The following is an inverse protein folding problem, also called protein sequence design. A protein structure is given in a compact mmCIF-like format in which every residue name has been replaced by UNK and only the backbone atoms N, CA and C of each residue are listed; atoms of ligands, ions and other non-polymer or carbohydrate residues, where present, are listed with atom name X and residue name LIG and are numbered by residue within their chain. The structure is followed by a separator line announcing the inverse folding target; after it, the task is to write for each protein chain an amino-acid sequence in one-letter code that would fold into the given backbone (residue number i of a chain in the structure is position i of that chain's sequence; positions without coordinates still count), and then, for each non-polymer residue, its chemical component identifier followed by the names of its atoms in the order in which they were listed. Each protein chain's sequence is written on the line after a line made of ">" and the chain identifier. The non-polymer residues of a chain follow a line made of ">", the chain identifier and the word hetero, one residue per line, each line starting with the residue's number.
data_IF_974596209162
#
_entry.id   IF_974596209162
#
_cell.length_a   1.000
_cell.length_b   1.000
_cell.length_c   1.000
_cell.angle_alpha   90.00
_cell.angle_beta   90.00
_cell.angle_gamma   90.00
#
_symmetry.space_group_name_H-M   'P 1'
#
loop_
_entity.id
_entity.type
_entity.pdbx_description
1 polymer ?
#
# COMPACT_ATOMS: atom_id res chain seq x y z
N UNK A 1 64.53 14.14 40.44
CA UNK A 1 63.07 14.44 39.78
C UNK A 1 63.46 15.21 38.24
N UNK A 2 62.74 14.73 37.07
CA UNK A 2 62.15 15.46 35.98
C UNK A 2 61.61 14.59 35.26
N UNK A 3 60.32 14.33 35.64
CA UNK A 3 59.31 13.72 34.26
C UNK A 3 59.15 14.47 33.05
N UNK A 4 60.22 14.57 32.10
CA UNK A 4 59.54 15.19 30.63
C UNK A 4 58.61 14.59 29.79
N UNK A 5 57.00 15.02 29.98
CA UNK A 5 56.40 15.25 29.08
C UNK A 5 56.53 15.02 27.80
N UNK A 6 56.99 13.71 27.45
CA UNK A 6 57.48 14.13 25.67
C UNK A 6 55.92 13.31 24.88
N UNK A 7 55.56 14.03 24.28
CA UNK A 7 54.41 13.88 23.35
C UNK A 7 53.80 12.77 22.56
N UNK A 8 53.02 12.33 23.13
CA UNK A 8 52.92 10.81 21.95
C UNK A 8 51.64 11.95 20.93
N UNK A 9 52.61 12.50 19.66
CA UNK A 9 52.01 12.51 18.46
C UNK A 9 52.31 11.23 17.88
N UNK A 10 51.79 10.25 18.16
CA UNK A 10 51.77 9.08 16.93
C UNK A 10 50.99 9.39 15.68
N UNK A 11 51.58 9.98 14.62
CA UNK A 11 51.29 9.85 13.41
C UNK A 11 50.39 8.30 12.83
N UNK A 12 48.89 8.46 12.41
CA UNK A 12 48.84 6.90 11.73
C UNK A 12 49.66 6.34 11.04
N UNK A 13 50.27 5.06 11.77
CA UNK A 13 51.38 4.29 11.04
C UNK A 13 50.54 4.08 9.34
N UNK A 14 51.09 4.31 8.04
CA UNK A 14 51.05 3.72 6.74
C UNK A 14 50.13 2.31 6.85
N UNK A 15 50.59 1.53 7.38
CA UNK A 15 49.74 0.12 7.76
C UNK A 15 48.29 0.25 8.36
N UNK A 16 48.76 1.04 9.54
CA UNK A 16 47.70 1.53 9.76
C UNK A 16 45.99 1.96 9.40
N UNK A 17 46.33 2.77 8.56
CA UNK A 17 45.91 3.03 7.56
C UNK A 17 45.05 2.35 6.51
N UNK A 18 45.79 1.35 5.67
CA UNK A 18 45.61 0.45 5.24
C UNK A 18 45.01 -0.19 5.60
N UNK A 19 45.19 -0.75 6.91
CA UNK A 19 44.45 -2.05 6.96
C UNK A 19 42.66 -0.91 7.71
N UNK A 20 42.70 -0.35 8.18
CA UNK A 20 41.59 0.75 8.16
C UNK A 20 40.53 0.71 6.90
N UNK A 21 41.30 1.33 5.54
CA UNK A 21 40.47 1.06 4.29
C UNK A 21 39.98 0.18 3.73
N UNK A 22 40.94 -1.50 4.36
CA UNK A 22 40.47 -2.29 3.69
C UNK A 22 39.39 -2.48 5.05
N UNK A 23 39.28 -2.90 6.25
CA UNK A 23 38.30 -2.78 7.11
C UNK A 23 36.73 -1.97 6.80
N UNK A 24 37.40 -0.69 6.22
CA UNK A 24 36.18 -0.32 5.89
C UNK A 24 35.45 -0.75 4.59
N UNK A 25 36.12 -0.88 3.63
CA UNK A 25 35.78 -1.14 2.02
C UNK A 25 34.72 -2.77 2.36
N UNK A 26 35.22 -3.53 3.52
CA UNK A 26 34.54 -5.19 3.51
C UNK A 26 33.45 -4.89 4.35
N UNK A 27 33.76 -3.90 5.12
CA UNK A 27 32.16 -3.72 6.57
C UNK A 27 31.30 -2.95 5.58
N UNK A 28 31.79 -2.02 4.41
CA UNK A 28 30.50 -1.19 3.12
C UNK A 28 29.96 -2.41 2.66
N UNK A 29 30.63 -3.14 2.30
CA UNK A 29 30.10 -4.13 1.71
C UNK A 29 29.36 -5.34 1.85
N UNK A 30 29.34 -5.87 3.27
CA UNK A 30 28.74 -6.74 4.05
C UNK A 30 27.69 -5.55 4.40
N UNK A 31 27.79 -4.49 4.97
CA UNK A 31 26.59 -3.81 4.96
C UNK A 31 25.88 -3.47 4.16
N UNK A 32 25.83 -3.45 2.74
CA UNK A 32 25.37 -3.31 1.50
C UNK A 32 24.65 -4.56 1.35
N UNK A 33 25.30 -5.50 1.50
CA UNK A 33 24.54 -7.20 1.13
C UNK A 33 23.67 -7.55 2.31
N UNK A 34 23.50 -7.02 3.87
CA UNK A 34 22.52 -7.14 4.82
C UNK A 34 21.79 -5.99 4.70
N UNK A 35 21.54 -4.92 4.12
CA UNK A 35 20.97 -3.59 4.17
C UNK A 35 20.07 -4.31 3.66
N UNK A 36 20.12 -5.11 2.21
CA UNK A 36 19.11 -5.40 1.91
C UNK A 36 18.31 -6.95 2.21
N UNK A 37 18.87 -7.59 3.08
CA UNK A 37 18.51 -8.56 3.94
C UNK A 37 17.81 -8.93 5.10
N UNK A 38 18.44 -7.38 5.82
CA UNK A 38 17.66 -6.57 7.10
C UNK A 38 16.74 -5.86 7.01
N UNK A 39 16.45 -4.81 6.08
CA UNK A 39 15.06 -4.23 5.06
C UNK A 39 14.30 -5.07 5.02
N UNK A 40 13.23 -5.37 5.07
CA UNK A 40 12.34 -6.11 4.33
C UNK A 40 11.16 -5.03 3.44
N UNK A 41 12.01 -5.12 2.28
CA UNK A 41 12.13 -4.10 0.89
C UNK A 41 10.89 -4.77 0.47
N UNK A 42 9.97 -6.14 0.84
CA UNK A 42 9.12 -6.33 -0.30
C UNK A 42 7.90 -6.07 0.94
N UNK A 43 7.92 -5.52 2.17
CA UNK A 43 6.33 -5.32 2.65
C UNK A 43 6.57 -4.03 2.83
N UNK A 44 7.73 -2.83 2.56
CA UNK A 44 7.96 -1.34 2.48
C UNK A 44 7.47 -1.43 0.75
N UNK A 45 7.45 -1.86 0.02
CA UNK A 45 7.11 -1.91 -1.40
C UNK A 45 5.61 -1.72 -1.30
N UNK A 46 5.20 -2.90 -0.83
CA UNK A 46 3.41 -2.99 -0.66
C UNK A 46 3.13 -2.17 0.08
N UNK A 47 3.64 -1.43 1.47
CA UNK A 47 2.99 -0.12 1.93
C UNK A 47 2.81 0.97 0.61
N UNK A 48 4.10 0.92 0.24
CA UNK A 48 4.35 2.02 -0.86
C UNK A 48 3.37 2.31 -1.98
N UNK A 49 2.58 1.01 -2.38
CA UNK A 49 1.64 0.82 -3.34
C UNK A 49 0.38 0.80 -2.34
N UNK A 50 0.28 0.47 -1.29
CA UNK A 50 -1.41 1.32 -0.69
C UNK A 50 -1.64 2.43 0.14
N UNK A 51 -0.50 3.37 -0.22
CA UNK A 51 -0.18 4.24 0.41
C UNK A 51 -0.83 4.88 -1.13
N UNK A 52 -0.16 4.74 -2.40
CA UNK A 52 -0.56 5.26 -3.66
C UNK A 52 -1.86 5.22 -4.09
N UNK A 53 -2.40 4.13 -3.30
CA UNK A 53 -3.85 3.67 -3.89
C UNK A 53 -4.87 4.48 -2.72
N UNK A 54 -4.49 4.66 -1.30
CA UNK A 54 -5.00 5.80 -0.75
C UNK A 54 -5.00 6.96 -0.78
N UNK A 55 -3.88 7.62 -1.74
CA UNK A 55 -4.13 8.77 -2.35
C UNK A 55 -5.04 8.93 -3.72
N UNK A 56 -4.92 7.68 -4.30
CA UNK A 56 -5.77 7.74 -5.82
C UNK A 56 -7.22 7.75 -4.55
N UNK A 57 -8.00 7.39 -3.92
CA UNK A 57 -8.76 6.95 -3.06
C UNK A 57 -9.66 8.70 -2.96
N UNK A 58 -8.48 9.19 -1.97
CA UNK A 58 -8.69 10.27 -1.59
C UNK A 58 -9.04 11.71 -2.76
N UNK A 59 -8.05 11.25 -4.04
CA UNK A 59 -8.98 12.14 -5.51
C UNK A 59 -10.40 11.57 -5.61
N UNK A 60 -10.12 10.20 -5.92
CA UNK A 60 -11.48 10.09 -5.77
C UNK A 60 -12.82 10.30 -5.61
N UNK A 61 -12.82 10.33 -3.91
CA UNK A 61 -13.30 10.81 -3.02
C UNK A 61 -13.90 12.16 -3.25
N UNK A 62 -12.87 13.31 -3.38
CA UNK A 62 -12.84 14.59 -3.38
C UNK A 62 -13.37 15.10 -5.41
N UNK A 63 -13.20 13.93 -6.23
CA UNK A 63 -13.78 13.75 -7.39
C UNK A 63 -15.34 14.03 -7.28
N UNK A 64 -16.05 12.89 -6.56
CA UNK A 64 -16.88 12.59 -6.86
C UNK A 64 -18.02 14.00 -5.97
N UNK A 65 -17.26 14.21 -4.59
CA UNK A 65 -18.01 15.66 -4.13
C UNK A 65 -18.10 16.86 -4.84
N UNK A 66 -17.18 17.33 -5.87
CA UNK A 66 -17.72 17.92 -6.69
C UNK A 66 -18.03 18.05 -7.74
N UNK A 67 -18.15 16.39 -8.27
CA UNK A 67 -19.11 15.96 -9.06
C UNK A 67 -20.75 16.12 -9.21
N UNK A 68 -20.94 15.73 -7.47
CA UNK A 68 -22.56 15.69 -7.22
C UNK A 68 -22.73 17.36 -7.06
N UNK A 69 -21.78 18.10 -6.67
CA UNK A 69 -21.99 20.03 -6.15
C UNK A 69 -22.28 20.97 -8.09
N UNK A 70 -21.75 20.09 -8.30
CA UNK A 70 -21.98 20.53 -10.02
C UNK A 70 -23.02 20.34 -10.50
N UNK A 71 -23.02 18.75 -10.64
CA UNK A 71 -24.36 18.10 -11.66
C UNK A 71 -25.29 18.21 -10.91
N UNK A 72 -25.71 18.44 -9.55
CA UNK A 72 -26.65 17.70 -8.91
C UNK A 72 -26.86 16.66 -8.58
N UNK A 73 -26.24 15.73 -9.13
CA UNK A 73 -26.76 14.53 -9.40
C UNK A 73 -25.58 13.41 -9.09
N UNK A 74 -25.83 11.93 -8.23
CA UNK A 74 -24.65 11.22 -8.47
C UNK A 74 -24.02 10.21 -9.47
N UNK A 75 -23.28 10.24 -10.08
CA UNK A 75 -22.41 9.12 -10.95
C UNK A 75 -22.88 8.30 -10.67
N UNK A 76 -23.74 8.01 -11.92
CA UNK A 76 -23.97 6.42 -11.88
C UNK A 76 -22.87 4.94 -12.72
N UNK A 77 -21.88 5.83 -13.73
CA UNK A 77 -20.92 5.20 -14.47
C UNK A 77 -20.11 3.99 -13.46
N UNK A 78 -19.88 2.79 -13.95
CA UNK A 78 -19.11 2.10 -12.87
C UNK A 78 -18.03 2.32 -13.18
N UNK A 79 -17.46 2.76 -14.61
CA UNK A 79 -16.50 2.94 -15.46
C UNK A 79 -15.36 4.32 -15.08
N UNK A 80 -16.24 4.94 -14.35
CA UNK A 80 -15.84 6.28 -14.04
C UNK A 80 -15.69 7.58 -14.92
N UNK A 81 -16.07 6.90 -16.45
CA UNK A 81 -15.59 7.48 -17.42
C UNK A 81 -16.71 9.13 -17.75
N UNK A 82 -17.73 9.37 -16.43
CA UNK A 82 -18.28 10.74 -16.12
C UNK A 82 -16.98 11.82 -15.43
N UNK A 83 -16.12 11.11 -14.38
CA UNK A 83 -15.41 12.35 -14.23
C UNK A 83 -14.45 12.95 -15.08
N UNK A 84 -14.07 12.36 -16.33
CA UNK A 84 -13.33 12.40 -17.50
C UNK A 84 -14.04 12.97 -18.88
N UNK A 85 -15.35 13.12 -18.55
CA UNK A 85 -16.18 13.73 -19.76
C UNK A 85 -16.06 14.47 -20.21
N UNK A 86 -15.78 15.29 -21.44
CA UNK A 86 -15.47 16.57 -21.72
C UNK A 86 -16.50 17.70 -21.47
N UNK A 87 -17.71 17.36 -21.13
CA UNK A 87 -18.89 18.21 -20.34
C UNK A 87 -18.40 18.66 -18.44
N UNK A 88 -17.48 17.72 -18.19
CA UNK A 88 -17.23 17.65 -16.86
C UNK A 88 -15.47 17.76 -16.00
N UNK A 89 -15.04 16.91 -16.99
CA UNK A 89 -13.10 17.45 -16.69
C UNK A 89 -12.89 17.61 -15.32
N UNK A 90 -13.27 16.64 -14.59
CA UNK A 90 -12.99 17.20 -13.33
C UNK A 90 -11.61 16.21 -12.35
N UNK A 91 -11.37 15.23 -13.19
CA UNK A 91 -10.23 15.16 -13.48
C UNK A 91 -9.62 14.73 -15.12
N UNK A 92 -8.30 15.10 -15.46
CA UNK A 92 -7.55 15.20 -16.34
C UNK A 92 -7.17 13.84 -16.63
N UNK A 93 -7.14 12.85 -16.10
CA UNK A 93 -7.08 11.60 -16.55
C UNK A 93 -7.55 10.45 -15.23
N UNK A 94 -8.35 9.37 -15.24
CA UNK A 94 -8.54 8.19 -14.44
C UNK A 94 -7.54 8.23 -13.79
N UNK A 95 -7.50 7.45 -12.08
CA UNK A 95 -6.38 7.46 -11.53
C UNK A 95 -6.22 5.75 -12.29
N UNK A 96 -4.79 5.64 -12.88
CA UNK A 96 -4.12 4.10 -13.13
C UNK A 96 -4.27 3.01 -12.61
N UNK A 97 -4.77 2.10 -12.67
CA UNK A 97 -4.47 1.02 -12.22
C UNK A 97 -2.74 0.67 -11.77
N UNK A 98 -2.72 -0.29 -10.04
CA UNK A 98 -1.67 -0.33 -9.90
C UNK A 98 -1.33 -1.54 -10.68
N UNK A 99 -0.17 -1.94 -11.41
CA UNK A 99 -0.19 -3.23 -12.15
C UNK A 99 0.23 -4.55 -11.48
N UNK A 100 0.79 -3.87 -10.14
CA UNK A 100 1.42 -5.12 -9.20
C UNK A 100 -0.19 -5.19 -8.18
N UNK A 101 -1.16 -4.81 -8.47
CA UNK A 101 -2.25 -5.25 -7.06
C UNK A 101 -3.81 -5.34 -8.18
N UNK A 102 -3.63 -4.71 -9.42
CA UNK A 102 -4.81 -5.17 -10.34
C UNK A 102 -5.03 -4.93 -11.65
N UNK A 103 -5.49 -5.37 -12.31
CA UNK A 103 -5.85 -5.24 -14.22
C UNK A 103 -7.03 -4.39 -14.31
N UNK A 104 -7.61 -4.30 -13.60
CA UNK A 104 -9.03 -3.62 -13.93
C UNK A 104 -9.25 -1.60 -13.29
N UNK A 105 -8.30 -2.14 -12.03
CA UNK A 105 -8.32 -0.27 -11.12
C UNK A 105 -10.00 -0.38 -10.47
N UNK A 106 -10.16 1.33 -10.25
CA UNK A 106 -11.05 1.88 -9.49
C UNK A 106 -12.46 1.81 -10.57
N UNK A 107 -13.27 1.06 -9.79
CA UNK A 107 -14.74 1.23 -9.94
C UNK A 107 -15.87 1.30 -9.15
N UNK A 108 -17.35 2.30 -9.82
CA UNK A 108 -18.24 2.61 -8.67
C UNK A 108 -19.11 1.59 -9.21
N UNK A 109 -19.48 1.13 -7.47
CA UNK A 109 -20.92 0.46 -7.27
C UNK A 109 -21.45 1.64 -6.79
N UNK A 110 -22.83 1.60 -7.11
CA UNK A 110 -23.67 2.77 -6.97
C UNK A 110 -24.77 2.11 -5.80
N UNK A 111 -24.93 0.94 -5.51
CA UNK A 111 -25.31 0.35 -4.46
C UNK A 111 -24.71 -0.75 -3.67
N UNK A 112 -23.48 -0.35 -2.91
CA UNK A 112 -22.82 -1.15 -2.33
C UNK A 112 -22.73 -1.17 -0.78
N UNK A 113 -23.06 -0.57 -0.46
CA UNK A 113 -23.54 -0.43 1.58
C UNK A 113 -24.83 0.51 2.05
N UNK A 114 -25.66 -0.82 2.08
CA UNK A 114 -27.07 0.17 2.40
C UNK A 114 -27.92 1.09 1.30
N UNK A 115 -27.54 1.02 -0.02
CA UNK A 115 -27.42 1.67 -1.19
C UNK A 115 -27.07 3.01 -1.04
N UNK A 116 -25.60 3.24 -0.73
CA UNK A 116 -24.82 4.22 -0.53
C UNK A 116 -23.49 3.93 -1.67
N UNK A 117 -23.40 4.37 -2.79
CA UNK A 117 -22.23 4.54 -3.45
C UNK A 117 -20.80 3.86 -3.39
N UNK A 118 -20.21 3.60 -3.78
CA UNK A 118 -18.39 3.05 -2.93
C UNK A 118 -18.15 3.38 -4.59
N UNK A 119 -16.80 3.53 -3.82
CA UNK A 119 -15.52 3.07 -5.23
C UNK A 119 -15.09 1.76 -4.39
N UNK A 120 -14.87 0.77 -5.63
CA UNK A 120 -14.13 -0.61 -5.14
C UNK A 120 -13.05 -0.28 -5.95
N UNK A 121 -11.93 -1.38 -5.26
CA UNK A 121 -11.02 -1.82 -6.15
C UNK A 121 -10.49 -3.00 -5.95
N UNK A 122 -10.23 -3.84 -7.02
CA UNK A 122 -10.07 -4.95 -6.87
C UNK A 122 -8.63 -5.86 -6.52
N UNK A 123 -8.17 -6.28 -5.33
CA UNK A 123 -7.16 -6.90 -5.33
C UNK A 123 -7.45 -8.21 -6.06
N UNK A 124 -6.56 -8.36 -6.90
CA UNK A 124 -6.92 -9.67 -7.90
C UNK A 124 -5.54 -10.00 -8.58
N UNK A 125 -4.26 -9.69 -8.68
CA UNK A 125 -3.54 -9.52 -9.89
C UNK A 125 -3.05 -11.27 -9.29
N UNK A 126 -2.81 -10.83 -7.41
CA UNK A 126 -1.93 -12.73 -7.30
C UNK A 126 -2.87 -13.38 -6.77
N UNK A 127 -3.92 -13.57 -7.33
CA UNK A 127 -5.27 -14.47 -7.33
C UNK A 127 -5.20 -16.00 -8.05
N UNK A 128 -3.84 -16.65 -8.07
CA UNK A 128 -3.45 -17.79 -8.53
C UNK A 128 -1.83 -17.98 -8.31
N UNK A 129 -1.51 -17.61 -7.20
CA UNK A 129 -0.24 -17.58 -6.30
C UNK A 129 -0.63 -19.62 -5.69
N UNK A 130 -0.05 -20.36 -6.00
CA UNK A 130 -0.42 -21.41 -5.42
C UNK A 130 -0.61 -21.69 -3.77
N UNK A 131 -1.65 -22.85 -3.52
CA UNK A 131 -2.06 -22.86 -2.62
C UNK A 131 -2.19 -23.39 -1.48
N UNK A 132 -0.38 -23.15 -1.41
CA UNK A 132 -0.37 -23.07 0.11
C UNK A 132 1.07 -22.09 0.54
N UNK A 133 1.09 -20.85 0.07
CA UNK A 133 1.71 -19.35 0.13
C UNK A 133 0.67 -18.48 0.28
N UNK A 134 0.99 -17.65 1.58
CA UNK A 134 0.20 -16.55 1.73
C UNK A 134 0.03 -15.62 0.52
N UNK A 135 -0.60 -15.05 -0.21
CA UNK A 135 -1.12 -14.48 -0.97
C UNK A 135 -0.46 -12.98 -0.92
N UNK A 136 0.33 -12.57 -2.06
CA UNK A 136 0.13 -10.88 -1.79
C UNK A 136 -1.01 -9.90 -1.32
N UNK A 137 -2.11 -10.39 -2.16
CA UNK A 137 -3.22 -10.45 -1.85
C UNK A 137 -4.00 -9.58 -0.23
N UNK A 138 -3.57 -10.87 0.44
CA UNK A 138 -3.88 -11.02 2.26
C UNK A 138 -2.85 -9.76 2.58
N UNK A 139 -1.72 -9.90 1.69
CA UNK A 139 -0.74 -8.58 2.39
C UNK A 139 -1.51 -6.91 2.49
N UNK A 140 -1.78 -7.01 1.17
CA UNK A 140 -2.47 -5.82 0.66
C UNK A 140 -3.60 -5.30 1.40
N UNK A 141 -4.54 -6.39 1.87
CA UNK A 141 -5.96 -5.99 2.86
C UNK A 141 -5.68 -5.99 3.76
N UNK A 142 -4.35 -6.69 4.53
CA UNK A 142 -4.05 -6.19 5.86
C UNK A 142 -3.35 -4.58 6.07
N UNK A 143 -2.67 -4.74 5.01
CA UNK A 143 -1.58 -3.80 5.39
C UNK A 143 -2.36 -2.32 4.90
N UNK A 144 -3.42 -2.60 4.23
CA UNK A 144 -4.95 -1.17 3.88
C UNK A 144 -5.51 -1.29 5.14
N UNK A 145 -6.19 -2.02 6.11
CA UNK A 145 -6.91 -2.05 7.13
C UNK A 145 -5.98 -1.39 8.30
N UNK A 146 -4.21 -2.18 8.14
CA UNK A 146 -3.64 -1.26 9.27
C UNK A 146 -3.78 0.08 9.15
N UNK A 147 -3.18 0.67 8.43
CA UNK A 147 -3.17 2.20 7.76
C UNK A 147 -4.50 2.88 8.56
N UNK A 148 -5.77 2.25 8.23
CA UNK A 148 -6.57 2.67 8.66
C UNK A 148 -6.89 3.07 9.87
N UNK A 149 -6.57 1.79 10.77
CA UNK A 149 -6.49 1.30 11.85
C UNK A 149 -5.25 0.84 12.47
N UNK A 150 -4.63 1.31 13.53
CA UNK A 150 -3.05 0.59 13.83
C UNK A 150 -3.20 -0.33 14.64
N UNK A 151 -4.72 -0.04 15.51
CA UNK A 151 -4.33 -1.62 16.35
C UNK A 151 -4.83 -2.63 15.86
N UNK A 152 -4.92 -2.92 14.37
CA UNK A 152 -5.29 -4.39 13.56
C UNK A 152 -3.72 -4.97 13.33
N UNK A 153 -3.90 -6.21 13.48
CA UNK A 153 -2.47 -6.78 13.23
C UNK A 153 -2.33 -6.71 11.82
N UNK A 154 -0.66 -6.83 11.18
CA UNK A 154 -0.21 -7.26 9.87
C UNK A 154 -0.01 -8.64 9.80
N UNK A 155 -0.29 -9.42 10.65
CA UNK A 155 -0.02 -10.97 10.98
C UNK A 155 -1.62 -11.10 9.56
N UNK A 156 -0.86 -11.82 8.42
CA UNK A 156 -1.76 -12.54 7.21
C UNK A 156 -1.41 -14.26 7.25
N UNK A 157 -2.33 -14.87 6.86
CA UNK A 157 -2.87 -16.27 6.51
C UNK A 157 -3.00 -16.38 5.48
N UNK A 158 -2.64 -17.07 4.69
CA UNK A 158 -3.35 -17.56 3.38
C UNK A 158 -4.80 -17.78 3.27
N UNK A 159 -5.68 -17.40 2.23
CA UNK A 159 -6.98 -17.17 2.00
C UNK A 159 -7.64 -16.17 3.19
N UNK A 160 -7.12 -15.67 3.86
CA UNK A 160 -7.73 -14.54 5.12
C UNK A 160 -9.43 -14.05 5.02
N UNK A 161 -9.93 -14.73 5.86
CA UNK A 161 -11.19 -13.68 6.06
C UNK A 161 -11.19 -12.19 6.36
N UNK A 162 -11.19 -11.24 5.63
CA UNK A 162 -11.07 -9.91 6.15
C UNK A 162 -12.73 -9.32 6.44
N UNK A 163 -14.09 -10.71 6.42
CA UNK A 163 -14.76 -10.00 6.86
C UNK A 163 -15.91 -9.45 5.54
N UNK A 164 -17.16 -9.29 5.64
CA UNK A 164 -17.65 -8.75 4.57
C UNK A 164 -18.04 -7.11 4.60
N UNK A 165 -18.66 -6.93 3.22
CA UNK A 165 -18.46 -5.22 3.00
C UNK A 165 -19.31 -4.56 4.37
N UNK A 166 -20.73 -5.05 4.63
CA UNK A 166 -21.38 -4.50 5.83
C UNK A 166 -20.37 -4.68 7.67
N UNK A 167 -19.85 -5.59 7.55
CA UNK A 167 -19.26 -6.10 8.85
C UNK A 167 -18.02 -5.19 8.70
N UNK A 168 -17.28 -4.41 7.79
CA UNK A 168 -16.39 -3.75 7.79
C UNK A 168 -16.33 -2.60 7.80
N UNK A 169 -17.49 -1.80 6.54
CA UNK A 169 -18.10 -0.38 7.18
C UNK A 169 -18.69 -0.32 8.56
N UNK A 170 -18.99 -1.23 8.94
CA UNK A 170 -19.44 -0.90 10.15
C UNK A 170 -18.22 -0.81 11.83
N UNK A 171 -17.17 -1.13 11.34
CA UNK A 171 -16.03 -1.36 12.31
C UNK A 171 -14.79 -0.26 11.70
N UNK A 172 -14.92 0.15 10.70
CA UNK A 172 -13.56 1.23 9.93
C UNK A 172 -14.48 2.24 9.51
N UNK A 173 -15.53 2.26 9.08
CA UNK A 173 -16.31 3.63 8.88
C UNK A 173 -16.36 3.25 7.25
N UNK A 174 -16.25 4.79 6.66
CA UNK A 174 -16.47 4.52 5.16
C UNK A 174 -15.47 4.26 4.23
N UNK A 175 -13.97 4.19 4.77
CA UNK A 175 -12.89 3.23 3.84
C UNK A 175 -12.23 1.71 4.88
N UNK A 176 -11.99 1.09 3.70
CA UNK A 176 -11.93 -0.24 4.32
C UNK A 176 -11.51 -1.43 3.84
N UNK A 177 -10.77 -2.50 4.12
CA UNK A 177 -10.43 -3.67 2.77
C UNK A 177 -11.55 -5.00 3.63
N UNK A 178 -12.37 -5.31 2.03
CA UNK A 178 -13.33 -6.73 2.63
C UNK A 178 -12.73 -7.39 1.99
N UNK A 179 -13.24 -8.74 1.87
CA UNK A 179 -13.37 -10.05 1.46
C UNK A 179 -14.63 -10.16 0.86
N UNK A 180 -14.74 -11.15 -0.17
CA UNK A 180 -15.55 -12.00 -0.89
C UNK A 180 -15.80 -13.10 -0.90
N UNK A 181 -15.97 -14.06 -0.32
CA UNK A 181 -16.04 -15.84 -0.73
C UNK A 181 -16.39 -15.97 -1.89
N UNK A 182 -15.53 -16.70 -2.79
CA UNK A 182 -15.74 -17.08 -4.15
C UNK A 182 -15.25 -18.68 -4.41
N UNK A 183 -16.47 -19.23 -4.34
CA UNK A 183 -16.23 -20.72 -4.60
C UNK A 183 -15.51 -20.81 -3.26
N UNK A 184 -14.43 -21.55 -3.02
CA UNK A 184 -13.31 -22.13 -1.37
C UNK A 184 -12.62 -21.15 -1.53
N UNK A 185 -12.67 -19.64 -1.51
CA UNK A 185 -11.52 -18.86 -1.69
C UNK A 185 -11.89 -17.53 -1.66
N UNK A 186 -11.11 -16.51 -0.80
CA UNK A 186 -11.50 -14.97 -0.61
C UNK A 186 -11.37 -14.17 -1.68
N UNK A 187 -12.04 -13.16 -2.73
CA UNK A 187 -11.28 -12.55 -2.87
C UNK A 187 -11.13 -10.77 -2.25
N UNK A 188 -10.50 -10.39 -2.41
CA UNK A 188 -10.32 -9.22 -1.83
C UNK A 188 -10.19 -7.75 -2.59
N UNK A 189 -10.80 -7.15 -1.85
CA UNK A 189 -11.22 -5.43 -2.80
C UNK A 189 -11.01 -4.66 -1.56
N UNK A 190 -10.54 -3.44 -1.64
CA UNK A 190 -10.62 -1.96 -1.58
C UNK A 190 -11.95 -1.46 -1.22
N UNK A 191 -12.79 -0.84 -0.42
CA UNK A 191 -13.25 0.11 -0.41
C UNK A 191 -13.77 1.40 0.11
N UNK A 192 -14.39 2.54 -0.64
CA UNK A 192 -14.72 3.90 -0.02
C UNK A 192 -15.79 4.18 -0.07
N UNK A 193 -16.89 4.38 0.66
CA UNK A 193 -17.54 4.76 0.31
C UNK A 193 -18.08 6.05 0.41
N UNK A 194 -19.50 6.40 -0.09
CA UNK A 194 -19.98 7.58 -0.30
C UNK A 194 -21.26 8.43 0.41
#
# INVERSE_FOLDING_TARGET
>A
MSNRYNGKRKGISLVEMTIAVILFGVLSTIAMLYYKSLFNIDLTAKKARVAALMDQAYQLSGAYDVFVAQQGVAPTVANLSEFNATNVMILRSLPRDIREMTTTGWELNTSAVNGRPAFQFPIDLNGTGGWDVVSDDDFYCAIFNHEINKSVELNVTNDMNFGSVTTQHTRYGDTFCYSQQVGAHYKHWIMIVK
#
